data_IF_446271508176
#
_entry.id   IF_446271508176
#
_cell.length_a   1.000
_cell.length_b   1.000
_cell.length_c   1.000
_cell.angle_alpha   90.00
_cell.angle_beta   90.00
_cell.angle_gamma   90.00
#
_symmetry.space_group_name_H-M   'P 1'
#
loop_
_entity.id
_entity.type
_entity.pdbx_description
1 polymer ?
#
# COMPACT_ATOMS: atom_id res chain seq x y z
N UNK A 1 -17.13 -8.40 -2.35
CA UNK A 1 -16.97 -9.19 -3.35
C UNK A 1 -15.66 -10.31 -3.79
N UNK A 2 -14.85 -9.70 -3.28
CA UNK A 2 -13.58 -10.66 -3.62
C UNK A 2 -12.99 -11.84 -2.22
N UNK A 3 -13.21 -10.65 -1.12
CA UNK A 3 -13.06 -11.33 0.23
C UNK A 3 -14.77 -12.12 0.65
N UNK A 4 -15.60 -11.91 -0.34
CA UNK A 4 -16.88 -13.50 0.20
C UNK A 4 -16.38 -14.45 -0.75
N UNK A 5 -15.48 -14.02 -2.06
CA UNK A 5 -15.25 -15.06 -2.68
C UNK A 5 -14.51 -16.28 -2.38
N UNK A 6 -13.66 -15.25 -1.93
CA UNK A 6 -12.27 -16.28 -1.11
C UNK A 6 -12.52 -16.96 0.37
N UNK A 7 -13.46 -16.34 1.18
CA UNK A 7 -13.84 -16.91 2.09
C UNK A 7 -15.28 -17.99 1.96
N UNK A 8 -16.26 -18.01 1.01
CA UNK A 8 -16.97 -19.38 0.25
C UNK A 8 -16.09 -20.35 -0.24
N UNK A 9 -14.86 -20.41 -1.23
CA UNK A 9 -13.68 -21.17 -1.49
C UNK A 9 -13.01 -21.70 -0.45
N UNK A 10 -12.72 -20.97 0.61
CA UNK A 10 -12.21 -21.30 1.97
C UNK A 10 -13.18 -22.73 2.45
N UNK A 11 -14.19 -22.07 3.34
CA UNK A 11 -15.42 -22.68 3.37
C UNK A 11 -15.72 -24.15 3.02
N UNK A 12 -15.95 -23.90 1.52
CA UNK A 12 -16.33 -25.37 0.66
C UNK A 12 -15.15 -25.89 0.39
N UNK A 13 -13.41 -25.62 0.73
CA UNK A 13 -12.21 -26.51 0.77
C UNK A 13 -12.33 -26.88 2.41
N UNK A 14 -13.50 -26.49 3.36
CA UNK A 14 -13.11 -27.26 4.97
C UNK A 14 -11.76 -26.64 5.72
N UNK A 15 -11.71 -24.86 4.84
CA UNK A 15 -10.91 -23.88 6.07
C UNK A 15 -11.16 -23.30 6.98
N UNK A 16 -10.81 -22.70 7.23
CA UNK A 16 -11.28 -21.71 8.33
C UNK A 16 -10.61 -20.28 8.26
N UNK A 17 -10.06 -19.79 7.22
CA UNK A 17 -8.92 -19.18 7.15
C UNK A 17 -8.76 -18.56 5.43
N UNK A 18 -8.53 -17.68 5.54
CA UNK A 18 -7.83 -17.06 4.22
C UNK A 18 -6.48 -16.17 4.14
N UNK A 19 -5.71 -16.21 3.81
CA UNK A 19 -4.71 -14.95 3.65
C UNK A 19 -4.37 -14.58 2.65
N UNK A 20 -4.71 -13.02 2.60
CA UNK A 20 -4.30 -12.08 1.65
C UNK A 20 -2.27 -11.33 1.90
N UNK A 21 -1.80 -10.89 0.64
CA UNK A 21 -0.70 -10.02 0.83
C UNK A 21 -0.51 -9.00 -0.05
N UNK A 22 -1.36 -7.99 1.15
CA UNK A 22 -1.56 -6.39 0.60
C UNK A 22 -0.27 -5.81 1.76
N UNK A 23 -0.02 -4.97 1.01
CA UNK A 23 1.54 -4.36 2.08
C UNK A 23 0.75 -3.14 3.15
N UNK A 24 1.16 -2.88 4.05
CA UNK A 24 1.10 -2.22 5.05
C UNK A 24 0.52 -0.81 4.59
N UNK A 25 1.24 -0.20 3.95
CA UNK A 25 0.66 1.74 3.35
C UNK A 25 -0.43 1.36 2.22
N UNK A 26 -0.77 0.11 1.79
CA UNK A 26 -1.62 -0.25 0.46
C UNK A 26 -2.91 -0.33 0.99
N UNK A 27 -2.55 -1.46 2.94
CA UNK A 27 -3.50 -1.59 3.28
C UNK A 27 -4.53 -0.84 4.06
N UNK A 28 -3.40 -0.43 5.00
CA UNK A 28 -4.15 1.17 5.77
C UNK A 28 -5.00 2.18 4.77
N UNK A 29 -3.96 2.28 3.66
CA UNK A 29 -4.20 3.40 2.66
C UNK A 29 -4.88 4.83 2.75
N UNK A 30 -3.92 5.48 3.97
CA UNK A 30 -4.02 7.05 4.12
C UNK A 30 -3.91 7.54 3.03
N UNK A 31 -4.53 9.12 3.17
CA UNK A 31 -5.03 10.26 2.23
C UNK A 31 -3.71 10.26 1.98
N UNK A 32 -3.80 10.63 0.77
CA UNK A 32 -2.65 11.46 -0.56
C UNK A 32 -2.83 13.10 -0.09
N UNK A 33 -4.33 13.88 0.43
CA UNK A 33 -4.77 15.01 0.53
C UNK A 33 -5.70 15.49 1.59
N UNK A 34 -5.95 16.23 2.08
CA UNK A 34 -6.62 16.77 2.72
C UNK A 34 -7.90 16.71 2.33
N UNK A 35 -8.44 16.25 0.86
CA UNK A 35 -9.99 16.06 0.79
C UNK A 35 -10.32 14.86 0.05
N UNK A 36 -9.31 13.72 0.46
CA UNK A 36 -9.46 12.72 0.53
C UNK A 36 -10.12 12.07 1.51
N UNK A 37 -11.54 12.75 2.04
CA UNK A 37 -12.51 11.69 3.30
C UNK A 37 -13.39 11.20 2.13
N UNK A 38 -13.90 9.90 2.53
CA UNK A 38 -14.60 8.30 2.34
C UNK A 38 -14.75 7.97 1.51
N UNK A 39 -15.53 7.49 0.27
CA UNK A 39 -15.06 6.24 -0.89
C UNK A 39 -13.66 6.96 -1.77
N UNK A 40 -13.41 7.62 -2.14
CA UNK A 40 -12.16 7.86 -2.52
C UNK A 40 -11.11 7.42 -2.53
N UNK A 41 -10.97 6.35 -1.43
CA UNK A 41 -9.44 5.65 -0.79
C UNK A 41 -10.17 3.83 -0.54
N UNK A 42 -9.67 3.01 -1.81
CA UNK A 42 -9.88 1.56 -1.12
C UNK A 42 -9.49 1.43 -0.17
N UNK A 43 -10.35 0.52 0.88
CA UNK A 43 -10.18 -0.11 2.01
C UNK A 43 -10.45 -1.37 2.03
N UNK A 44 -10.87 -2.07 0.74
CA UNK A 44 -11.07 -3.61 0.14
C UNK A 44 -10.02 -4.76 1.26
N UNK A 45 -8.69 -4.49 1.76
CA UNK A 45 -7.61 -4.90 2.97
C UNK A 45 -7.44 -4.25 3.99
N UNK A 46 -8.56 -3.47 4.04
CA UNK A 46 -8.14 -2.22 5.41
C UNK A 46 -8.73 -3.21 6.48
N UNK A 47 -7.76 -3.45 7.71
CA UNK A 47 -7.84 -4.04 8.72
C UNK A 47 -9.19 -4.41 9.22
N UNK A 48 -9.72 -2.76 9.77
CA UNK A 48 -10.97 -2.68 10.16
C UNK A 48 -12.21 -3.34 9.48
N UNK A 49 -12.00 -3.44 7.68
CA UNK A 49 -12.81 -4.13 6.79
C UNK A 49 -12.61 -6.07 6.80
N UNK A 50 -11.17 -6.54 6.91
CA UNK A 50 -11.10 -7.47 7.07
C UNK A 50 -12.26 -8.26 8.53
N UNK A 51 -11.50 -7.46 9.64
CA UNK A 51 -12.49 -7.40 10.84
C UNK A 51 -14.01 -7.87 10.74
N UNK A 52 -14.55 -6.89 9.88
CA UNK A 52 -15.88 -6.67 9.22
C UNK A 52 -16.42 -7.52 9.17
N UNK A 53 -15.44 -8.24 7.99
CA UNK A 53 -15.37 -9.07 7.45
C UNK A 53 -15.87 -10.75 7.95
N UNK A 54 -14.79 -11.16 8.48
CA UNK A 54 -15.03 -11.74 9.44
C UNK A 54 -16.08 -12.09 10.63
N UNK A 55 -16.45 -11.09 11.09
CA UNK A 55 -17.85 -11.00 11.94
C UNK A 55 -19.11 -11.48 10.97
N UNK A 56 -19.18 -10.58 10.09
CA UNK A 56 -20.18 -11.21 8.93
C UNK A 56 -20.13 -12.37 8.55
N UNK A 57 -18.86 -13.24 8.23
CA UNK A 57 -18.84 -14.93 8.04
C UNK A 57 -19.18 -15.80 9.23
N UNK A 58 -19.20 -15.38 10.23
CA UNK A 58 -19.29 -15.61 11.41
C UNK A 58 -20.55 -15.63 12.11
N UNK A 59 -21.48 -14.55 11.65
CA UNK A 59 -22.76 -14.70 11.90
C UNK A 59 -23.69 -15.38 11.01
N UNK A 60 -22.78 -15.15 9.40
CA UNK A 60 -23.45 -16.33 8.42
C UNK A 60 -23.58 -17.99 8.54
N UNK A 61 -22.36 -18.18 9.13
CA UNK A 61 -22.10 -19.56 9.01
C UNK A 61 -22.08 -19.84 10.59
N UNK A 62 -22.06 -19.49 11.28
CA UNK A 62 -22.26 -20.15 13.30
C UNK A 62 -20.46 -20.01 13.47
N UNK A 63 -19.94 -20.05 12.78
CA UNK A 63 -18.16 -20.70 12.87
C UNK A 63 -17.16 -19.50 12.96
N UNK A 64 -16.23 -19.36 13.52
CA UNK A 64 -14.99 -18.51 13.63
C UNK A 64 -14.45 -18.71 12.29
N UNK A 65 -13.95 -17.47 11.64
CA UNK A 65 -13.12 -17.09 10.66
C UNK A 65 -12.30 -16.40 10.55
N UNK A 66 -11.03 -16.72 9.99
CA UNK A 66 -9.69 -16.18 9.62
C UNK A 66 -9.34 -15.40 8.52
N UNK A 67 -9.17 -14.10 8.02
CA UNK A 67 -8.86 -13.28 7.32
C UNK A 67 -7.86 -12.50 7.52
N UNK A 68 -6.13 -13.15 7.42
CA UNK A 68 -5.08 -12.64 7.81
C UNK A 68 -4.68 -11.97 6.78
N UNK A 69 -3.98 -10.78 6.87
CA UNK A 69 -2.76 -10.11 6.05
C UNK A 69 -1.19 -10.45 7.05
N UNK A 70 -0.64 -11.27 6.58
CA UNK A 70 0.78 -10.93 7.00
C UNK A 70 1.42 -10.13 6.98
N UNK A 71 1.30 -9.28 5.38
CA UNK A 71 2.07 -7.95 5.08
C UNK A 71 1.52 -6.74 6.15
N UNK A 72 0.88 -6.87 6.73
CA UNK A 72 0.58 -5.58 7.33
C UNK A 72 1.37 -4.52 7.77
N UNK A 73 2.66 -5.27 8.70
CA UNK A 73 3.43 -4.11 9.19
C UNK A 73 4.80 -4.16 7.93
N UNK A 74 4.61 -4.51 6.55
CA UNK A 74 5.38 -4.41 5.87
C UNK A 74 5.52 -3.39 5.12
N UNK A 75 6.43 -2.63 4.18
CA UNK A 75 6.11 -1.92 3.19
C UNK A 75 6.01 -2.36 1.77
N UNK A 76 6.02 -2.00 1.08
CA UNK A 76 5.82 -2.92 -0.40
C UNK A 76 7.08 -3.46 -1.10
N UNK A 77 8.36 -2.61 -0.35
CA UNK A 77 9.84 -2.79 -1.05
C UNK A 77 10.69 -3.94 0.22
N UNK A 78 10.02 -3.91 1.48
CA UNK A 78 10.14 -5.12 2.30
C UNK A 78 10.10 -6.05 2.17
N UNK A 79 8.34 -6.26 1.18
CA UNK A 79 8.30 -7.37 0.79
C UNK A 79 8.95 -7.70 -0.31
N UNK A 80 9.57 -6.80 -1.39
CA UNK A 80 10.20 -7.40 -2.47
C UNK A 80 11.59 -8.04 -1.96
N UNK A 81 12.13 -7.28 -1.00
CA UNK A 81 12.75 -7.81 -0.26
C UNK A 81 13.20 -9.03 0.09
N UNK A 82 12.01 -9.83 0.51
CA UNK A 82 11.89 -11.05 1.00
C UNK A 82 12.59 -12.29 -0.07
N UNK A 83 13.34 -13.53 0.16
CA UNK A 83 14.04 -14.40 -0.13
C UNK A 83 13.18 -15.07 -1.13
N UNK A 84 11.78 -15.37 -0.82
CA UNK A 84 10.79 -15.91 -1.89
C UNK A 84 10.18 -14.80 -3.12
N UNK A 85 10.75 -13.51 -3.02
CA UNK A 85 10.05 -12.50 -4.04
C UNK A 85 11.42 -12.30 -5.13
N UNK A 86 12.05 -12.25 -3.90
CA UNK A 86 13.21 -12.37 -5.01
C UNK A 86 13.74 -12.97 -5.94
N UNK A 87 13.67 -14.57 -5.60
CA UNK A 87 13.58 -16.13 -6.55
C UNK A 87 12.57 -16.12 -7.96
N UNK A 88 11.30 -14.93 -7.52
CA UNK A 88 10.67 -15.08 -8.32
C UNK A 88 10.72 -13.80 -9.50
N UNK A 89 11.81 -13.25 -9.17
CA UNK A 89 12.46 -12.04 -10.20
C UNK A 89 11.55 -12.01 -11.67
N UNK A 90 12.28 -13.13 -12.09
CA UNK A 90 11.89 -13.45 -13.56
C UNK A 90 10.24 -13.16 -13.91
N UNK A 91 9.38 -13.48 -13.09
CA UNK A 91 7.95 -13.39 -13.16
C UNK A 91 7.45 -12.45 -12.75
N UNK A 92 8.39 -11.22 -12.79
CA UNK A 92 7.66 -9.89 -12.11
C UNK A 92 7.13 -9.25 -13.63
N UNK A 93 8.16 -9.40 -14.49
CA UNK A 93 7.35 -8.85 -15.89
C UNK A 93 5.18 -9.26 -16.36
N UNK A 94 5.57 -10.50 -15.43
CA UNK A 94 3.96 -10.65 -15.72
C UNK A 94 2.85 -10.61 -15.28
N UNK A 95 3.29 -9.78 -14.19
CA UNK A 95 2.52 -9.32 -12.70
C UNK A 95 1.80 -7.69 -13.25
N UNK A 96 0.72 -7.26 -12.71
CA UNK A 96 0.43 -6.02 -13.08
C UNK A 96 -0.69 -5.34 -11.72
N UNK A 97 -0.07 -4.40 -12.08
CA UNK A 97 -0.41 -3.15 -10.79
C UNK A 97 -1.41 -2.19 -10.71
N UNK A 98 -1.52 -1.74 -12.10
CA UNK A 98 -2.03 -0.72 -12.61
C UNK A 98 -3.45 -0.43 -12.35
N UNK A 99 -4.37 0.61 -11.55
CA UNK A 99 -5.26 0.66 -11.34
C UNK A 99 -6.46 1.39 -12.62
N UNK A 100 -5.66 1.82 -13.49
CA UNK A 100 -6.11 2.20 -14.64
C UNK A 100 -7.27 1.36 -15.54
N UNK A 101 -8.36 1.27 -15.48
CA UNK A 101 -9.39 0.85 -16.41
C UNK A 101 -9.56 1.71 -17.95
N UNK A 102 -9.21 1.30 -19.15
CA UNK A 102 -9.08 0.11 -19.74
C UNK A 102 -7.95 -0.84 -19.80
N UNK A 103 -7.07 -0.02 -18.98
CA UNK A 103 -5.55 -0.39 -19.59
C UNK A 103 -5.10 -1.85 -19.61
N UNK A 104 -6.10 -2.45 -18.16
CA UNK A 104 -5.70 -3.66 -17.65
C UNK A 104 -6.24 -4.92 -19.02
N UNK A 105 -7.18 -4.02 -20.23
CA UNK A 105 -7.96 -5.26 -20.83
C UNK A 105 -7.61 -5.04 -22.13
N UNK A 106 -6.61 -4.34 -22.60
CA UNK A 106 -6.24 -3.83 -23.93
C UNK A 106 -4.72 -4.07 -24.56
N UNK A 107 -4.00 -4.89 -23.44
CA UNK A 107 -2.46 -5.38 -23.32
C UNK A 107 -1.71 -4.40 -24.01
N UNK A 108 -2.13 -3.14 -23.09
CA UNK A 108 -1.42 -1.63 -23.26
C UNK A 108 -0.67 -1.95 -22.10
N UNK A 109 0.82 -1.18 -21.95
CA UNK A 109 1.19 -1.08 -20.49
C UNK A 109 0.59 -0.47 -20.13
N UNK A 110 1.19 -0.71 -18.95
CA UNK A 110 0.95 -0.17 -17.65
C UNK A 110 1.44 1.57 -17.57
N UNK A 111 0.17 2.43 -17.04
CA UNK A 111 0.85 3.72 -17.00
C UNK A 111 1.86 4.64 -16.50
N UNK A 112 1.66 4.04 -15.99
CA UNK A 112 3.52 4.14 -15.00
C UNK A 112 3.12 5.85 -13.73
N UNK A 113 1.85 6.18 -14.31
CA UNK A 113 1.41 7.60 -13.37
C UNK A 113 0.54 7.10 -12.13
N UNK A 114 0.18 5.84 -12.30
CA UNK A 114 -0.93 6.03 -11.18
C UNK A 114 -0.55 5.18 -9.91
N UNK A 115 -1.42 5.64 -8.49
CA UNK A 115 -0.73 5.13 -7.22
C UNK A 115 -0.13 3.56 -7.03
N UNK A 116 -0.78 2.78 -7.51
CA UNK A 116 -0.20 1.87 -7.16
C UNK A 116 0.89 0.97 -8.43
N UNK A 117 0.73 1.90 -9.77
CA UNK A 117 2.11 1.98 -10.76
C UNK A 117 3.24 2.45 -9.48
N UNK A 118 3.25 3.72 -9.08
CA UNK A 118 3.85 4.69 -8.49
C UNK A 118 4.90 3.53 -7.45
N UNK A 119 3.78 3.20 -6.54
CA UNK A 119 4.07 2.43 -5.18
C UNK A 119 5.35 0.92 -5.58
N UNK A 120 4.71 0.07 -7.22
CA UNK A 120 5.46 -0.94 -7.49
C UNK A 120 6.68 -0.35 -8.46
N UNK A 121 6.84 0.72 -9.32
CA UNK A 121 8.42 1.33 -9.57
C UNK A 121 8.92 1.27 -7.99
N UNK A 122 8.39 2.29 -7.31
CA UNK A 122 9.43 2.81 -6.03
C UNK A 122 9.69 1.03 -5.13
N UNK A 123 9.00 0.75 -4.98
CA UNK A 123 9.42 -0.75 -4.04
C UNK A 123 10.38 -1.91 -5.08
N UNK A 124 10.30 -1.93 -6.72
CA UNK A 124 11.03 -2.64 -6.94
C UNK A 124 12.48 -2.04 -7.23
N UNK A 125 12.54 -0.77 -7.19
CA UNK A 125 13.92 -0.21 -7.32
C UNK A 125 14.43 -0.06 -5.48
N UNK A 126 13.83 0.03 -4.95
CA UNK A 126 14.11 -0.28 -3.71
C UNK A 126 14.94 -1.38 -3.14
N UNK A 127 14.22 -2.20 -3.50
CA UNK A 127 14.82 -3.61 -3.41
C UNK A 127 15.76 -3.76 -3.87
N UNK A 128 16.06 -3.61 -5.23
CA UNK A 128 17.10 -3.68 -6.12
C UNK A 128 16.97 -4.65 -6.81
N UNK A 129 15.12 -4.84 -7.74
CA UNK A 129 15.07 -5.87 -8.71
C UNK A 129 14.77 -4.99 -10.18
N UNK A 130 15.36 -3.86 -9.88
CA UNK A 130 14.77 -3.09 -11.33
C UNK A 130 14.88 -3.79 -12.36
N UNK A 131 16.02 -4.60 -12.82
CA UNK A 131 16.59 -5.39 -13.69
C UNK A 131 15.31 -6.49 -14.18
N UNK A 132 14.56 -6.92 -13.60
CA UNK A 132 13.22 -7.49 -13.72
C UNK A 132 12.34 -6.88 -14.24
N UNK A 133 12.05 -5.60 -14.27
CA UNK A 133 11.21 -4.63 -14.19
C UNK A 133 11.37 -3.15 -15.26
N UNK A 134 11.62 -3.58 -16.33
CA UNK A 134 12.33 -2.47 -17.17
C UNK A 134 11.27 -1.93 -18.61
N UNK A 135 10.21 -2.90 -18.55
CA UNK A 135 9.34 -2.64 -19.62
C UNK A 135 7.99 -2.94 -19.37
N UNK A 136 7.04 -2.68 -20.61
CA UNK A 136 5.69 -2.73 -20.73
C UNK A 136 4.93 -1.66 -19.30
N UNK A 137 5.68 -0.29 -19.77
CA UNK A 137 5.20 1.01 -19.51
C UNK A 137 4.59 1.64 -20.20
N UNK A 138 4.01 2.35 -20.00
CA UNK A 138 3.16 3.61 -21.29
C UNK A 138 4.59 4.80 -21.30
N UNK A 139 4.71 5.13 -19.95
CA UNK A 139 5.75 6.33 -19.54
C UNK A 139 6.58 5.77 -18.55
N UNK A 140 7.92 6.39 -18.79
CA UNK A 140 9.04 5.62 -17.89
C UNK A 140 9.39 6.99 -17.10
N UNK A 141 8.58 6.45 -15.56
CA UNK A 141 8.74 8.14 -14.54
C UNK A 141 10.47 7.70 -14.23
N UNK A 142 10.65 6.54 -13.99
CA UNK A 142 12.18 6.09 -13.29
C UNK A 142 13.46 6.46 -14.29
N UNK A 143 13.16 7.30 -15.62
CA UNK A 143 14.20 7.41 -16.75
C UNK A 143 14.32 8.96 -16.12
N UNK A 144 15.67 9.19 -16.29
CA UNK A 144 15.80 10.71 -15.65
C UNK A 144 15.83 11.37 -17.00
N UNK A 145 15.39 11.28 -18.25
CA UNK A 145 15.15 12.20 -19.75
C UNK A 145 13.64 12.08 -19.37
N UNK A 146 12.49 11.90 -18.66
CA UNK A 146 11.41 11.43 -18.45
C UNK A 146 10.92 13.16 -18.29
N UNK A 147 10.20 13.72 -19.21
CA UNK A 147 9.45 14.95 -18.88
C UNK A 147 7.81 15.03 -18.94
N UNK A 148 7.67 14.47 -17.87
CA UNK A 148 5.98 14.28 -17.82
C UNK A 148 4.79 16.02 -17.61
N UNK A 149 4.27 15.47 -17.73
CA UNK A 149 3.08 16.84 -17.92
C UNK A 149 2.43 16.71 -16.51
N UNK A 150 1.58 18.02 -16.11
CA UNK A 150 0.59 17.51 -14.61
C UNK A 150 0.13 16.44 -14.42
N UNK A 151 -0.48 16.13 -15.46
CA UNK A 151 -1.16 15.00 -15.12
C UNK A 151 -0.70 13.68 -14.57
N UNK A 152 0.84 13.60 -15.57
CA UNK A 152 1.59 12.14 -15.43
C UNK A 152 2.10 12.13 -13.90
N UNK A 153 2.40 13.59 -13.19
CA UNK A 153 3.04 14.07 -12.00
C UNK A 153 1.78 14.33 -11.08
N UNK A 154 1.08 14.27 -11.21
CA UNK A 154 -0.56 14.43 -10.59
C UNK A 154 -0.02 13.07 -9.17
N UNK A 155 -0.12 12.17 -9.06
CA UNK A 155 -0.67 11.35 -8.35
C UNK A 155 1.51 11.11 -7.72
N UNK A 156 2.24 10.99 -8.71
CA UNK A 156 3.79 11.00 -7.89
C UNK A 156 4.26 12.18 -6.98
N UNK A 157 3.79 13.65 -6.87
CA UNK A 157 3.32 14.89 -6.38
C UNK A 157 2.28 14.79 -4.97
N UNK A 158 1.59 14.09 -5.28
CA UNK A 158 0.40 13.32 -4.19
C UNK A 158 1.11 12.47 -3.09
N UNK A 159 1.83 11.66 -3.51
CA UNK A 159 2.53 10.45 -2.56
C UNK A 159 3.80 10.81 -2.01
N UNK A 160 4.45 12.12 -2.93
CA UNK A 160 5.26 12.62 -2.46
C UNK A 160 5.06 13.35 -1.08
N UNK A 161 4.06 14.74 -1.46
CA UNK A 161 3.33 15.35 -0.16
C UNK A 161 3.39 14.31 0.72
N UNK A 162 2.78 13.26 0.59
CA UNK A 162 2.00 12.24 1.82
C UNK A 162 3.42 11.75 2.63
N UNK A 163 4.64 11.66 2.14
CA UNK A 163 5.84 10.78 2.33
C UNK A 163 6.59 12.47 3.22
N UNK A 164 6.26 13.39 2.72
CA UNK A 164 7.03 14.45 3.35
C UNK A 164 5.98 14.61 4.91
N UNK A 165 4.73 14.51 4.95
CA UNK A 165 4.14 14.83 6.30
C UNK A 165 4.36 13.71 7.27
N UNK A 166 4.57 13.00 6.44
CA UNK A 166 4.83 11.11 7.55
C UNK A 166 6.00 11.44 8.23
N UNK A 167 7.17 12.15 7.12
CA UNK A 167 8.26 12.08 7.79
C UNK A 167 8.50 13.42 8.78
N UNK A 168 8.23 14.42 8.23
CA UNK A 168 7.75 15.60 9.44
C UNK A 168 7.08 14.94 10.60
N UNK A 169 6.18 14.25 10.65
CA UNK A 169 5.65 13.57 11.66
C UNK A 169 6.67 12.33 12.54
N UNK A 170 7.41 11.62 11.67
CA UNK A 170 7.57 11.04 12.98
C UNK A 170 9.49 11.61 13.13
N UNK A 171 9.72 12.72 12.69
CA UNK A 171 10.48 13.43 13.76
C UNK A 171 10.37 14.37 14.61
N UNK A 172 9.07 14.17 14.82
CA UNK A 172 8.76 15.24 16.16
C UNK A 172 9.25 14.29 17.58
N UNK A 173 9.19 15.16 18.69
CA UNK A 173 9.48 14.63 19.98
C UNK A 173 8.76 13.36 20.57
N UNK A 174 7.19 13.24 20.22
CA UNK A 174 6.24 12.10 20.34
C UNK A 174 5.62 11.97 18.73
N UNK A 175 6.45 10.82 18.33
CA UNK A 175 6.19 10.63 16.60
C UNK A 175 4.71 9.67 16.54
N UNK A 176 4.48 8.87 17.52
CA UNK A 176 2.76 8.22 17.26
C UNK A 176 2.02 9.32 17.47
N UNK A 177 1.80 10.38 18.34
CA UNK A 177 0.68 11.37 18.25
C UNK A 177 0.58 12.43 17.67
N UNK A 178 1.85 12.73 16.98
CA UNK A 178 1.99 14.03 15.48
C UNK A 178 1.47 12.80 14.82
N UNK A 179 1.62 11.57 13.91
CA UNK A 179 1.28 10.85 12.81
C UNK A 179 -0.62 10.74 13.30
N UNK A 180 -0.51 10.39 14.26
CA UNK A 180 -1.85 10.41 14.45
C UNK A 180 -3.02 11.62 14.13
N UNK A 181 -2.21 12.71 14.74
CA UNK A 181 -3.13 14.29 14.37
C UNK A 181 -2.82 14.48 12.93
N UNK A 182 -1.90 13.83 11.95
CA UNK A 182 -1.76 14.31 10.76
C UNK A 182 -3.22 13.27 9.73
N UNK A 183 -2.86 12.13 10.59
CA UNK A 183 -3.81 10.92 10.14
C UNK A 183 -4.35 10.29 11.22
N UNK A 184 -5.20 10.61 11.11
CA UNK A 184 -6.77 10.44 12.93
C UNK A 184 -6.99 8.71 11.98
N UNK A 185 -6.88 8.16 11.15
CA UNK A 185 -7.52 6.85 10.24
C UNK A 185 -6.72 6.23 11.44
N UNK A 186 -5.12 6.33 11.85
CA UNK A 186 -4.29 5.48 12.32
C UNK A 186 -4.64 5.09 13.91
N UNK A 187 -5.15 5.69 14.21
CA UNK A 187 -6.30 6.24 15.92
C UNK A 187 -7.28 4.74 15.52
N UNK A 188 -8.01 4.72 14.48
CA UNK A 188 -8.82 3.87 14.28
C UNK A 188 -8.46 2.43 14.09
N UNK A 189 -7.25 2.31 13.35
CA UNK A 189 -6.64 1.04 12.84
C UNK A 189 -6.58 0.56 14.17
N UNK A 190 -5.20 1.10 15.17
CA UNK A 190 -5.68 0.74 16.50
C UNK A 190 -6.24 0.72 17.50
N UNK A 191 -7.40 1.00 17.49
CA UNK A 191 -8.45 0.76 18.43
C UNK A 191 -9.17 -1.10 17.88
N UNK A 192 -9.25 -0.45 16.30
CA UNK A 192 -10.11 -1.82 16.09
C UNK A 192 -8.77 -3.12 16.51
N UNK A 193 -7.82 -3.14 15.98
CA UNK A 193 -6.71 -3.93 15.89
C UNK A 193 -6.44 -4.75 17.69
N UNK A 194 -6.17 -3.55 18.36
CA UNK A 194 -6.16 -4.17 19.83
C UNK A 194 -7.14 -4.78 20.42
N UNK A 195 -8.68 -4.09 20.44
CA UNK A 195 -10.05 -4.81 20.73
C UNK A 195 -9.55 -6.42 20.14
N UNK A 196 -9.62 -6.63 18.56
CA UNK A 196 -10.10 -7.77 17.83
C UNK A 196 -8.88 -9.14 17.50
N UNK A 197 -7.43 -7.89 18.55
CA UNK A 197 -6.75 -9.27 18.09
C UNK A 197 -5.61 -9.54 19.10
N UNK A 198 -6.26 -8.55 20.48
CA UNK A 198 -5.20 -8.69 21.58
C UNK A 198 -4.09 -8.05 21.95
N UNK A 199 -3.62 -7.39 20.81
CA UNK A 199 -2.21 -6.80 20.44
C UNK A 199 -1.99 -5.71 21.46
N UNK A 200 -0.97 -5.57 22.04
CA UNK A 200 -0.42 -4.08 23.08
C UNK A 200 -0.51 -2.82 21.86
N UNK A 201 -1.25 -2.22 22.61
CA UNK A 201 -1.11 -1.00 21.81
C UNK A 201 0.33 -0.56 21.73
N UNK A 202 1.43 -0.40 22.71
CA UNK A 202 2.69 0.03 22.60
C UNK A 202 3.66 -1.02 21.40
N UNK A 203 3.00 -2.15 21.16
CA UNK A 203 3.78 -2.77 20.16
C UNK A 203 3.14 -2.66 18.67
N UNK A 204 2.05 -2.63 18.70
CA UNK A 204 1.09 -1.83 17.68
C UNK A 204 1.95 -0.87 17.20
N UNK A 205 1.66 0.56 17.98
CA UNK A 205 2.17 1.60 17.37
C UNK A 205 3.72 1.72 17.31
N UNK A 206 4.46 1.06 18.01
CA UNK A 206 5.74 0.76 17.51
C UNK A 206 5.97 0.28 16.13
N UNK A 207 5.51 -0.93 15.63
CA UNK A 207 5.18 -1.76 14.49
C UNK A 207 4.30 -0.16 13.47
N UNK A 208 3.58 0.13 13.12
CA UNK A 208 2.83 0.71 12.66
C UNK A 208 4.19 2.48 12.40
N UNK A 209 4.96 2.79 13.57
CA UNK A 209 5.92 3.89 13.47
C UNK A 209 6.62 3.10 12.22
N UNK A 210 7.56 2.01 12.65
CA UNK A 210 8.72 1.51 11.89
C UNK A 210 7.77 1.57 10.19
N UNK A 211 6.66 0.71 9.76
CA UNK A 211 6.38 1.09 8.59
C UNK A 211 6.14 2.27 7.43
N UNK A 212 5.57 3.39 8.39
CA UNK A 212 5.47 4.52 8.11
C UNK A 212 6.94 5.72 7.85
N UNK A 213 7.77 5.10 8.77
CA UNK A 213 8.86 5.40 8.58
C UNK A 213 9.85 5.07 7.96
N UNK A 214 9.93 3.65 7.47
CA UNK A 214 10.26 3.29 6.49
C UNK A 214 9.90 4.10 4.86
N UNK A 215 8.65 3.52 4.88
CA UNK A 215 7.95 4.14 3.35
C UNK A 215 8.67 5.59 3.42
N UNK A 216 8.45 6.17 4.50
CA UNK A 216 9.05 7.84 4.23
C UNK A 216 10.51 8.17 3.47
N UNK A 217 11.15 6.88 4.19
CA UNK A 217 12.76 7.12 3.89
C UNK A 217 13.05 6.50 1.94
N UNK A 218 12.07 5.51 2.20
CA UNK A 218 11.92 4.90 0.22
C UNK A 218 11.58 5.15 -0.18
N UNK A 219 10.84 6.09 0.16
CA UNK A 219 10.35 7.54 -0.96
C UNK A 219 10.98 8.42 -0.97
N UNK A 220 11.50 8.93 -0.16
CA UNK A 220 13.06 9.46 -0.49
C UNK A 220 14.25 9.25 -1.32
N UNK A 221 14.06 8.12 -1.24
CA UNK A 221 15.10 7.53 -2.00
C UNK A 221 14.73 7.14 -3.32
N UNK A 222 13.71 7.32 -3.73
CA UNK A 222 13.02 7.02 -4.94
C UNK A 222 13.59 8.14 -6.55
N UNK A 223 14.13 7.39 -7.46
CA UNK A 223 15.13 7.94 -8.51
C UNK A 223 13.59 8.68 -9.14
N UNK A 224 12.47 8.17 -9.44
CA UNK A 224 11.31 9.45 -10.02
C UNK A 224 11.52 10.72 -8.92
N UNK A 225 11.53 10.88 -7.80
CA UNK A 225 11.26 12.12 -7.01
C UNK A 225 12.54 12.96 -6.99
N UNK A 226 13.86 12.07 -7.40
CA UNK A 226 14.94 13.85 -7.62
C UNK A 226 14.62 14.54 -8.93
N UNK A 227 14.29 13.43 -10.15
CA UNK A 227 14.23 13.57 -11.49
C UNK A 227 12.97 14.32 -12.13
N UNK A 228 11.90 14.63 -11.54
CA UNK A 228 10.85 14.86 -11.49
C UNK A 228 9.93 15.61 -11.22
N UNK A 229 9.98 16.70 -11.45
CA UNK A 229 9.27 18.35 -10.36
C UNK A 229 8.24 17.58 -10.06
N UNK A 230 8.45 17.22 -8.60
CA UNK A 230 7.63 17.17 -7.67
C UNK A 230 7.26 18.02 -6.28
N UNK A 231 8.14 19.25 -6.72
CA UNK A 231 7.87 20.32 -5.67
C UNK A 231 6.92 21.33 -5.71
N UNK A 232 6.35 21.08 -7.09
CA UNK A 232 5.13 21.96 -7.95
C UNK A 232 4.28 21.70 -6.54
N UNK A 233 3.01 22.72 -6.58
CA UNK A 233 1.89 22.44 -5.56
C UNK A 233 0.99 21.97 -6.57
N UNK A 234 0.32 20.60 -5.78
CA UNK A 234 -1.12 20.41 -6.59
C UNK A 234 -2.13 21.20 -5.87
N UNK A 235 -2.68 22.04 -7.04
CA UNK A 235 -3.74 22.78 -7.24
C UNK A 235 -5.00 22.43 -6.88
#
# INVERSE_FOLDING_TARGET
MFLTLGAVSAIAARTKEIYLYENGVGAINLPYHGTHVGTYNSRATHPSTLLRMEDFIKVLTGEEFGIVNPSLFFTKAEMCRHVAVQELGELMPLTFSCDGFPFRAKNRGQRDSCTSCLLRRQAIELAGLSRYDQNGYLNDLVSPTFAGGDNQLHDLRAMNWQAHRIREAVSRANPWEALVSEFIELKKVELDLCRNRKVQPAELQSKLLHLYSQYAAEWGAFSACRHCDVCKRIA
#
